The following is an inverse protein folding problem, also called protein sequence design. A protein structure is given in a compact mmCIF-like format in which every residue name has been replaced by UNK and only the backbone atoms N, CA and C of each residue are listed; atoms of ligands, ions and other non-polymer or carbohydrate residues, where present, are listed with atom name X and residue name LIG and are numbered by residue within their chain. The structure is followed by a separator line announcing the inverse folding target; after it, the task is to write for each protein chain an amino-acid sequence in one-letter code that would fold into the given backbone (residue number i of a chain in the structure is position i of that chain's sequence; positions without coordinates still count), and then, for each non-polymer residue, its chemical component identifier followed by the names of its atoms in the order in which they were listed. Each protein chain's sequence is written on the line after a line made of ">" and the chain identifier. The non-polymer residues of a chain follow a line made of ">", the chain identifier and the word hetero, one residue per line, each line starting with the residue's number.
data_IF_627678820726
#
_entry.id   IF_627678820726
#
_cell.length_a   1.000
_cell.length_b   1.000
_cell.length_c   1.000
_cell.angle_alpha   90.00
_cell.angle_beta   90.00
_cell.angle_gamma   90.00
#
_symmetry.space_group_name_H-M   'P 1'
#
loop_
_entity.id
_entity.type
_entity.pdbx_description
1 polymer ?
#
# COMPACT_ATOMS: atom_id res chain seq x y z
N UNK A 1 -7.94 2.65 -19.31
CA UNK A 1 -7.32 4.08 -19.51
C UNK A 1 -5.83 3.85 -19.43
N UNK A 2 -5.59 5.09 -19.63
CA UNK A 2 -3.69 5.37 -19.55
C UNK A 2 -3.46 6.48 -18.76
N UNK A 3 -2.68 5.94 -17.93
CA UNK A 3 -1.56 7.24 -17.50
C UNK A 3 -0.76 8.20 -18.03
N UNK A 4 -0.77 9.13 -18.73
CA UNK A 4 0.17 9.74 -19.21
C UNK A 4 1.24 10.50 -18.18
N UNK A 5 2.42 9.50 -18.42
CA UNK A 5 3.35 10.08 -17.43
C UNK A 5 4.03 11.34 -17.27
N UNK A 6 3.93 11.97 -16.54
CA UNK A 6 4.60 13.78 -17.44
C UNK A 6 4.16 14.83 -18.07
N UNK A 7 2.96 13.97 -18.82
CA UNK A 7 2.24 15.30 -19.66
C UNK A 7 1.12 15.73 -18.48
N UNK A 8 1.03 16.91 -18.28
CA UNK A 8 0.79 17.92 -17.59
C UNK A 8 0.72 17.82 -16.27
N UNK A 9 2.08 17.46 -15.53
CA UNK A 9 2.52 16.86 -14.45
C UNK A 9 1.91 15.64 -14.17
N UNK A 10 1.36 15.10 -15.05
CA UNK A 10 0.62 13.64 -14.91
C UNK A 10 -1.06 13.81 -14.96
N UNK A 11 -1.31 13.04 -15.65
CA UNK A 11 -2.70 12.72 -16.22
C UNK A 11 -3.35 11.35 -17.21
N UNK A 12 -5.05 11.24 -16.53
CA UNK A 12 -5.21 10.05 -17.15
C UNK A 12 -6.16 10.33 -18.32
N UNK A 13 -6.28 9.36 -18.99
CA UNK A 13 -6.86 9.39 -20.85
C UNK A 13 -7.60 8.56 -20.26
N UNK A 14 -9.22 8.16 -20.78
CA UNK A 14 -10.13 7.44 -20.60
C UNK A 14 -11.10 7.87 -21.59
N UNK A 15 -12.04 6.58 -21.77
CA UNK A 15 -13.18 6.94 -22.81
C UNK A 15 -14.12 7.32 -21.87
N UNK A 16 -15.10 8.49 -22.45
CA UNK A 16 -16.02 8.75 -21.49
C UNK A 16 -17.49 7.43 -21.38
N UNK A 17 -18.03 7.51 -20.00
CA UNK A 17 -19.29 6.91 -19.54
C UNK A 17 -19.98 7.49 -19.28
N UNK A 18 -21.49 7.18 -19.36
CA UNK A 18 -22.05 7.60 -17.99
C UNK A 18 -22.16 8.05 -17.06
N UNK A 19 -22.39 9.12 -16.20
CA UNK A 19 -21.85 9.04 -15.49
C UNK A 19 -20.68 9.92 -14.73
N UNK A 20 -19.69 10.06 -15.65
CA UNK A 20 -18.43 10.23 -15.52
C UNK A 20 -18.24 11.45 -15.14
N UNK A 21 -18.96 12.22 -15.72
CA UNK A 21 -18.52 13.53 -15.72
C UNK A 21 -19.46 14.20 -14.41
N UNK A 22 -20.25 13.68 -14.40
CA UNK A 22 -21.01 13.88 -12.84
C UNK A 22 -20.13 13.61 -11.59
N UNK A 23 -19.29 12.40 -11.68
CA UNK A 23 -18.85 12.17 -10.82
C UNK A 23 -17.29 13.12 -10.41
N UNK A 24 -16.78 13.33 -11.67
CA UNK A 24 -15.64 14.23 -11.90
C UNK A 24 -16.14 15.64 -10.24
N UNK A 25 -17.17 16.00 -11.05
CA UNK A 25 -17.65 17.20 -10.79
C UNK A 25 -18.32 17.21 -8.98
N UNK A 26 -18.32 16.01 -8.88
CA UNK A 26 -18.97 15.81 -7.31
C UNK A 26 -17.79 15.97 -6.07
N UNK A 27 -16.58 15.20 -6.96
CA UNK A 27 -15.37 14.60 -6.62
C UNK A 27 -14.13 15.59 -6.90
N UNK A 28 -14.75 16.86 -7.20
CA UNK A 28 -13.96 18.10 -7.60
C UNK A 28 -12.46 18.22 -8.30
N UNK A 29 -12.93 17.13 -9.45
CA UNK A 29 -11.76 16.49 -10.53
C UNK A 29 -11.62 17.21 -11.96
N UNK A 30 -10.97 17.89 -12.07
CA UNK A 30 -10.45 18.72 -13.25
C UNK A 30 -10.75 17.69 -14.21
N UNK A 31 -11.46 17.36 -15.60
CA UNK A 31 -11.14 17.08 -16.59
C UNK A 31 -11.16 18.07 -17.54
N UNK A 32 -11.02 17.31 -19.24
CA UNK A 32 -11.76 17.63 -20.58
C UNK A 32 -11.99 16.77 -21.14
N UNK A 33 -12.78 17.16 -22.39
CA UNK A 33 -13.47 16.04 -23.36
C UNK A 33 -12.19 16.60 -24.77
N UNK A 34 -11.82 15.93 -25.27
CA UNK A 34 -11.23 15.99 -26.16
C UNK A 34 -11.32 15.03 -27.47
N UNK A 35 -11.08 15.41 -28.67
CA UNK A 35 -11.53 15.11 -29.48
C UNK A 35 -10.14 13.64 -30.32
N UNK A 36 -10.52 12.72 -30.72
CA UNK A 36 -9.73 12.00 -31.57
C UNK A 36 -7.86 12.43 -32.42
N UNK A 37 -8.49 13.36 -32.49
CA UNK A 37 -6.91 14.85 -33.23
C UNK A 37 -6.57 15.15 -31.99
N UNK A 38 -6.65 15.61 -30.82
CA UNK A 38 -6.19 15.87 -29.81
C UNK A 38 -5.90 14.92 -28.86
N UNK A 39 -6.41 13.59 -28.95
CA UNK A 39 -5.66 12.55 -27.77
C UNK A 39 -3.81 12.38 -28.83
N UNK A 40 -4.26 12.30 -30.52
CA UNK A 40 -2.79 12.16 -31.57
C UNK A 40 -2.40 13.00 -31.38
N UNK A 41 -2.52 14.20 -31.23
CA UNK A 41 -1.60 15.71 -30.62
C UNK A 41 -0.81 15.36 -29.25
N UNK A 42 -1.62 15.04 -28.40
CA UNK A 42 -1.34 14.67 -27.04
C UNK A 42 0.33 13.61 -27.33
N UNK A 43 -0.20 12.25 -27.97
CA UNK A 43 0.55 11.19 -27.96
C UNK A 43 1.50 11.79 -28.52
N UNK A 44 2.12 12.49 -30.04
CA UNK A 44 2.92 13.03 -30.71
C UNK A 44 3.70 14.06 -29.77
N UNK A 45 3.13 14.83 -28.53
CA UNK A 45 4.02 15.66 -27.53
C UNK A 45 4.44 14.24 -26.51
N UNK A 46 3.80 13.50 -26.10
CA UNK A 46 4.70 12.50 -25.31
C UNK A 46 5.55 11.70 -25.82
N UNK A 47 5.51 11.15 -27.15
CA UNK A 47 6.60 10.32 -28.09
C UNK A 47 8.26 11.11 -27.84
N UNK A 48 7.83 12.94 -28.01
CA UNK A 48 8.72 14.01 -28.33
C UNK A 48 9.30 14.40 -27.29
N UNK A 49 9.02 13.97 -26.01
CA UNK A 49 9.25 14.54 -24.72
C UNK A 49 9.58 13.62 -23.42
N UNK A 50 10.18 14.25 -22.76
CA UNK A 50 10.64 13.08 -21.60
C UNK A 50 8.60 12.73 -20.84
N UNK A 51 8.22 11.83 -21.41
CA UNK A 51 6.73 11.69 -21.26
C UNK A 51 6.76 10.08 -21.67
N UNK A 52 5.51 9.72 -20.91
CA UNK A 52 5.53 8.34 -21.20
C UNK A 52 3.77 7.65 -20.58
N UNK A 53 2.95 6.78 -22.07
CA UNK A 53 2.51 6.40 -22.12
C UNK A 53 2.16 5.24 -20.93
N UNK A 54 1.79 4.77 -20.14
CA UNK A 54 1.42 3.66 -19.81
C UNK A 54 0.00 3.01 -19.26
N UNK A 55 -0.13 2.29 -20.29
CA UNK A 55 -1.82 1.13 -20.08
C UNK A 55 -1.71 0.76 -18.20
N UNK A 56 -3.04 1.09 -18.24
CA UNK A 56 -3.58 0.93 -16.89
C UNK A 56 -4.59 -0.77 -17.25
N UNK A 57 -4.11 -1.90 -16.83
CA UNK A 57 -5.43 -2.64 -17.09
C UNK A 57 -6.00 -3.02 -16.13
N UNK A 58 -5.60 -2.84 -14.75
CA UNK A 58 -6.84 -3.45 -13.80
C UNK A 58 -6.17 -2.77 -12.33
N UNK A 59 -7.16 -2.39 -11.27
CA UNK A 59 -6.98 -1.42 -10.06
C UNK A 59 -6.08 -2.97 -9.24
N UNK A 60 -4.62 -1.98 -8.91
CA UNK A 60 -4.26 -3.04 -7.57
C UNK A 60 -4.89 -3.60 -6.51
N UNK A 61 -4.77 -4.81 -6.19
CA UNK A 61 -5.91 -5.58 -5.02
C UNK A 61 -4.09 -5.32 -3.90
N UNK A 62 -4.58 -4.61 -2.72
CA UNK A 62 -3.47 -3.50 -2.12
C UNK A 62 -3.74 -4.43 -0.40
N UNK A 63 -2.99 -4.79 0.11
CA UNK A 63 -2.67 -5.46 1.28
C UNK A 63 -2.09 -4.21 2.49
N UNK A 64 -2.33 -3.99 3.86
CA UNK A 64 -1.82 -3.39 4.72
C UNK A 64 -1.39 -4.46 5.88
N UNK A 65 0.21 -4.62 5.80
CA UNK A 65 0.32 -5.09 7.23
C UNK A 65 0.57 -4.26 8.22
N UNK A 66 -1.01 -4.85 8.98
CA UNK A 66 -0.73 -4.07 10.59
C UNK A 66 -1.30 -4.83 11.48
N UNK A 67 -1.33 -4.83 13.05
CA UNK A 67 -1.73 -5.61 13.61
C UNK A 67 -3.52 -5.08 14.21
N UNK A 68 -4.12 -6.50 14.12
CA UNK A 68 -5.73 -6.24 14.56
C UNK A 68 -5.86 -5.18 15.15
N UNK A 69 -5.05 -5.01 16.45
CA UNK A 69 -5.45 -3.67 17.77
C UNK A 69 -4.86 -2.42 17.66
N UNK A 70 -4.23 -2.09 16.38
CA UNK A 70 -3.73 -0.58 15.76
C UNK A 70 -4.46 0.40 15.73
N UNK A 71 -5.06 1.64 15.99
CA UNK A 71 -5.79 1.88 16.19
C UNK A 71 -5.80 2.83 14.78
N UNK A 72 -6.95 3.33 13.68
CA UNK A 72 -7.28 3.75 12.44
C UNK A 72 -6.69 5.02 12.21
N UNK A 73 -6.21 5.55 13.24
CA UNK A 73 -5.81 6.78 13.29
C UNK A 73 -4.06 7.08 13.42
N UNK A 74 -3.39 6.12 13.79
CA UNK A 74 -2.10 5.96 13.60
C UNK A 74 -1.40 5.70 12.54
N UNK A 75 -2.14 5.33 11.33
CA UNK A 75 -1.63 4.58 9.96
C UNK A 75 -2.03 5.95 8.86
N UNK A 76 -1.41 6.67 8.95
CA UNK A 76 -1.43 7.97 7.44
C UNK A 76 -2.09 7.50 5.72
N UNK A 77 -1.55 6.28 6.14
CA UNK A 77 -2.01 5.39 4.77
C UNK A 77 -2.90 5.00 4.73
N UNK A 78 -3.82 3.97 5.99
CA UNK A 78 -4.59 4.08 5.51
C UNK A 78 -6.08 5.02 5.56
N UNK A 79 -5.65 6.37 7.08
CA UNK A 79 -6.16 7.06 6.55
C UNK A 79 -6.77 7.50 5.06
N UNK A 80 -5.19 8.08 4.21
CA UNK A 80 -4.94 8.34 2.97
C UNK A 80 -5.74 7.22 2.24
N UNK A 81 -6.06 6.01 2.03
CA UNK A 81 -6.55 5.09 1.08
C UNK A 81 -8.11 5.30 1.66
N UNK A 82 -8.51 5.19 2.52
CA UNK A 82 -9.78 5.52 3.01
C UNK A 82 -10.75 6.49 3.29
N UNK A 83 -9.95 7.86 2.86
CA UNK A 83 -10.35 9.17 2.48
C UNK A 83 -10.59 9.40 0.97
N UNK A 84 -9.54 8.90 0.17
CA UNK A 84 -9.63 8.55 -1.56
C UNK A 84 -10.41 7.30 -1.74
N UNK A 85 -11.20 6.63 -0.81
CA UNK A 85 -12.05 5.21 -0.87
C UNK A 85 -11.14 4.24 -1.88
N UNK A 86 -10.10 4.04 -1.83
CA UNK A 86 -9.43 2.83 -2.28
C UNK A 86 -9.20 1.70 -1.37
N UNK A 87 -10.26 0.45 -1.63
CA UNK A 87 -9.61 -0.22 -0.96
C UNK A 87 -8.59 -1.25 -0.64
N UNK A 88 -8.75 -1.75 0.54
CA UNK A 88 -7.42 -2.53 1.07
C UNK A 88 -7.75 -3.33 1.89
N UNK A 89 -7.16 -4.49 2.05
CA UNK A 89 -7.17 -5.85 3.15
C UNK A 89 -6.34 -4.98 4.25
N UNK A 90 -6.19 -5.67 5.43
CA UNK A 90 -5.38 -5.79 6.81
C UNK A 90 -5.10 -7.25 6.75
N UNK A 91 -3.94 -7.03 6.61
CA UNK A 91 -3.22 -8.70 7.22
C UNK A 91 -2.18 -8.56 7.78
N UNK A 92 -1.62 -9.76 8.90
CA UNK A 92 -0.40 -9.33 9.64
C UNK A 92 0.54 -10.96 9.65
N UNK A 93 1.29 -11.27 10.78
CA UNK A 93 1.95 -12.13 10.81
C UNK A 93 1.71 -13.76 10.25
N UNK A 94 -0.13 -13.88 10.70
CA UNK A 94 -0.52 -15.08 10.72
C UNK A 94 -0.21 -14.95 9.10
N UNK A 95 -1.20 -14.27 8.33
CA UNK A 95 -1.92 -14.31 7.11
C UNK A 95 -0.68 -14.44 5.94
N UNK A 96 0.66 -13.70 6.75
CA UNK A 96 1.88 -13.58 5.61
C UNK A 96 2.24 -15.08 5.34
N UNK A 97 2.24 -15.93 6.73
CA UNK A 97 3.26 -16.71 7.00
C UNK A 97 2.53 -18.07 6.33
N UNK A 98 0.99 -17.91 6.02
CA UNK A 98 0.16 -18.54 5.46
C UNK A 98 0.03 -18.59 3.77
N UNK A 99 0.82 -17.61 3.34
CA UNK A 99 0.92 -17.66 1.80
C UNK A 99 -0.26 -16.34 1.04
N UNK A 100 -0.73 -16.01 1.78
CA UNK A 100 -2.11 -14.96 1.55
C UNK A 100 -1.39 -13.83 0.55
N UNK A 101 -0.38 -13.71 1.22
CA UNK A 101 0.25 -12.19 -0.03
C UNK A 101 -0.18 -12.60 -1.50
N UNK A 102 0.18 -13.65 -1.82
CA UNK A 102 -0.08 -14.14 -3.66
C UNK A 102 -1.43 -13.18 -4.44
N UNK A 103 -2.28 -12.96 -2.90
CA UNK A 103 -3.74 -12.77 -3.58
C UNK A 103 -3.13 -11.27 -3.91
N UNK A 104 -2.34 -10.70 -3.54
CA UNK A 104 -2.18 -8.89 -3.08
C UNK A 104 -1.22 -8.91 -4.39
N UNK A 105 -1.44 -7.55 -5.23
CA UNK A 105 -0.34 -7.01 -6.06
C UNK A 105 0.29 -6.25 -5.01
N UNK A 106 -0.22 -5.30 -4.09
CA UNK A 106 0.48 -4.46 -3.19
C UNK A 106 0.50 -4.73 -1.85
N UNK A 107 2.11 -4.49 -1.40
CA UNK A 107 1.94 -4.20 0.46
C UNK A 107 2.13 -3.54 0.51
N UNK A 108 1.61 -2.81 1.66
CA UNK A 108 2.08 -1.59 2.54
C UNK A 108 2.58 -2.08 3.66
N UNK A 109 3.84 -1.47 4.44
CA UNK A 109 4.23 -1.77 5.62
C UNK A 109 5.10 -0.79 6.65
N UNK A 110 5.47 -0.96 7.47
CA UNK A 110 5.63 -0.13 8.79
C UNK A 110 7.00 -0.36 8.93
N UNK A 111 8.26 -0.17 8.65
CA UNK A 111 9.72 -1.14 8.44
C UNK A 111 10.08 -1.19 10.17
N UNK A 112 9.48 -0.24 11.26
CA UNK A 112 9.30 -0.30 12.57
C UNK A 112 9.02 -2.04 13.40
N UNK A 113 7.90 -2.01 12.52
CA UNK A 113 7.40 -3.55 12.87
C UNK A 113 8.28 -4.70 12.60
N UNK A 114 9.51 -4.05 12.43
CA UNK A 114 10.18 -5.33 12.15
C UNK A 114 11.85 -5.49 13.15
N UNK A 115 11.95 -3.88 13.22
CA UNK A 115 13.15 -3.24 13.87
C UNK A 115 12.55 -2.68 15.31
N UNK A 116 11.70 -2.48 15.49
CA UNK A 116 11.32 -1.14 16.67
C UNK A 116 11.06 -1.79 17.67
N UNK A 117 9.76 -2.88 17.88
CA UNK A 117 9.61 -4.01 19.20
C UNK A 117 10.14 -4.15 20.14
N UNK A 118 12.08 -4.14 20.33
CA UNK A 118 12.20 -4.44 21.56
C UNK A 118 13.44 -3.63 21.94
N UNK A 119 13.60 -2.42 21.05
CA UNK A 119 14.94 -1.95 20.94
C UNK A 119 15.07 -0.39 21.00
N UNK A 120 14.49 0.23 20.24
CA UNK A 120 14.44 2.07 20.45
C UNK A 120 13.21 2.02 20.72
N UNK A 121 11.88 1.30 21.26
CA UNK A 121 10.44 1.64 22.06
C UNK A 121 11.18 1.47 23.35
N UNK A 122 11.97 0.34 23.34
CA UNK A 122 11.98 -0.53 24.96
C UNK A 122 12.75 0.71 25.79
N UNK A 123 13.99 1.71 25.59
CA UNK A 123 14.20 1.98 26.41
C UNK A 123 13.71 3.25 27.08
N UNK A 124 12.87 3.82 26.11
CA UNK A 124 11.85 5.48 26.46
C UNK A 124 10.52 4.82 26.87
N UNK A 125 9.72 3.39 26.69
CA UNK A 125 8.63 3.32 26.66
C UNK A 125 8.63 1.69 27.20
N UNK A 126 9.19 1.15 27.74
CA UNK A 126 9.39 -0.16 28.57
C UNK A 126 8.56 -0.37 29.84
N UNK A 127 8.30 1.05 30.15
CA UNK A 127 7.09 0.66 31.69
C UNK A 127 5.52 1.40 30.99
N UNK A 128 5.37 1.72 29.68
CA UNK A 128 4.57 2.01 29.26
C UNK A 128 3.16 1.39 29.31
N UNK A 129 1.99 1.76 29.54
CA UNK A 129 0.94 0.36 29.33
C UNK A 129 0.77 -0.49 27.76
N UNK A 130 0.66 0.78 26.89
CA UNK A 130 0.86 0.14 25.41
C UNK A 130 1.93 -0.72 24.73
N UNK A 131 3.18 -0.34 25.31
CA UNK A 131 4.01 -1.30 25.16
C UNK A 131 3.87 -2.38 25.74
N UNK A 132 4.05 -2.42 27.03
CA UNK A 132 3.83 -3.72 27.31
C UNK A 132 2.95 -4.65 26.79
N UNK A 133 1.39 -3.96 26.37
CA UNK A 133 0.05 -4.49 25.67
C UNK A 133 0.84 -5.30 24.13
N UNK A 134 1.60 -4.53 23.98
CA UNK A 134 2.68 -5.16 22.52
C UNK A 134 3.52 -5.77 22.54
N UNK A 135 4.15 -5.87 23.41
CA UNK A 135 5.21 -6.88 23.89
C UNK A 135 4.68 -8.56 23.99
N UNK A 136 3.30 -8.89 24.43
CA UNK A 136 2.65 -9.41 25.24
C UNK A 136 1.76 -9.71 23.93
N UNK A 137 1.15 -9.25 22.90
CA UNK A 137 0.86 -9.35 22.24
C UNK A 137 1.27 -10.23 20.46
N UNK A 138 2.51 -9.78 20.71
CA UNK A 138 3.66 -10.08 19.92
C UNK A 138 4.56 -11.41 20.37
N UNK A 139 4.71 -11.20 21.22
CA UNK A 139 5.06 -12.77 22.04
C UNK A 139 4.00 -14.39 21.91
N UNK A 140 2.82 -13.62 22.01
CA UNK A 140 1.42 -14.26 22.30
C UNK A 140 1.30 -15.00 20.85
N UNK A 141 1.77 -14.27 19.98
CA UNK A 141 1.73 -14.45 18.70
C UNK A 141 2.81 -15.45 17.85
N UNK A 142 4.11 -14.92 18.44
CA UNK A 142 5.42 -15.96 17.85
C UNK A 142 4.91 -17.71 18.97
N UNK A 143 4.21 -17.55 19.97
CA UNK A 143 3.83 -18.67 20.41
C UNK A 143 3.14 -18.99 19.68
N UNK A 144 2.02 -18.69 19.45
CA UNK A 144 0.55 -19.39 18.81
C UNK A 144 1.59 -20.18 17.02
N UNK A 145 2.53 -19.41 16.60
CA UNK A 145 2.97 -19.60 15.58
C UNK A 145 4.06 -20.52 15.21
N UNK A 146 4.09 -20.98 16.55
CA UNK A 146 5.71 -22.28 16.86
C UNK A 146 6.83 -21.09 16.94
N UNK A 147 7.29 -20.27 16.91
CA UNK A 147 8.27 -19.65 17.00
C UNK A 147 8.53 -19.48 18.29
N UNK A 148 10.37 -19.65 18.19
CA UNK A 148 11.09 -19.34 20.05
C UNK A 148 11.18 -18.14 20.39
N UNK A 149 10.99 -16.77 19.45
CA UNK A 149 10.63 -15.64 20.14
C UNK A 149 9.95 -14.86 18.66
N UNK A 150 9.76 -13.53 19.33
CA UNK A 150 9.40 -12.42 17.94
C UNK A 150 10.54 -11.87 16.95
N UNK A 151 11.94 -11.84 17.20
CA UNK A 151 13.04 -11.92 16.41
C UNK A 151 12.71 -13.20 15.44
N UNK A 152 12.63 -14.34 15.77
CA UNK A 152 12.63 -15.48 14.81
C UNK A 152 11.15 -15.33 13.67
N UNK A 153 10.48 -15.04 14.49
CA UNK A 153 8.71 -14.64 13.72
C UNK A 153 9.05 -13.88 12.61
N UNK A 154 9.40 -12.93 13.29
CA UNK A 154 9.44 -11.48 12.01
C UNK A 154 10.27 -11.56 10.79
N UNK A 155 12.00 -12.34 11.27
CA UNK A 155 12.44 -12.78 10.07
C UNK A 155 12.05 -13.96 9.67
N UNK A 156 11.04 -14.31 9.30
CA UNK A 156 10.41 -15.58 8.64
C UNK A 156 9.26 -14.51 8.20
N UNK A 157 8.27 -13.96 8.33
CA UNK A 157 7.41 -12.55 7.88
C UNK A 157 8.48 -12.07 7.13
N UNK A 158 9.40 -11.89 7.61
CA UNK A 158 10.26 -10.51 6.21
C UNK A 158 11.11 -11.30 4.75
N UNK A 159 11.44 -12.29 5.36
CA UNK A 159 11.65 -13.30 4.36
C UNK A 159 10.57 -14.12 3.24
N UNK A 160 9.29 -13.98 3.76
CA UNK A 160 8.04 -14.56 2.76
C UNK A 160 8.07 -13.33 1.91
N UNK A 161 8.12 -12.04 3.02
CA UNK A 161 7.83 -10.98 2.27
C UNK A 161 8.38 -10.67 0.89
N UNK A 162 9.82 -10.79 1.34
CA UNK A 162 10.99 -10.94 0.22
C UNK A 162 11.06 -11.60 -1.36
N UNK A 163 10.71 -13.25 -0.59
CA UNK A 163 9.87 -13.97 -1.64
C UNK A 163 8.72 -13.82 -1.89
N UNK A 164 8.04 -12.81 -2.15
CA UNK A 164 6.69 -12.10 -2.40
C UNK A 164 7.15 -11.33 -3.55
N UNK A 165 8.21 -9.97 -3.22
CA UNK A 165 8.91 -9.25 -4.21
C UNK A 165 9.73 -10.42 -4.78
N UNK A 166 10.22 -10.98 -4.96
CA UNK A 166 11.31 -11.81 -5.31
C UNK A 166 9.96 -12.45 -7.22
N UNK A 167 8.33 -12.60 -6.48
CA UNK A 167 7.42 -13.49 -7.47
C UNK A 167 6.90 -12.20 -7.77
N UNK A 168 7.36 -10.70 -7.80
CA UNK A 168 6.92 -9.48 -8.81
C UNK A 168 5.76 -8.66 -7.89
N UNK A 169 5.66 -8.81 -6.63
CA UNK A 169 4.92 -8.36 -6.01
C UNK A 169 5.74 -6.80 -5.77
N UNK A 170 4.40 -5.82 -5.38
CA UNK A 170 5.38 -4.41 -4.79
C UNK A 170 5.05 -4.00 -3.00
N UNK A 171 6.15 -3.67 -3.32
CA UNK A 171 6.01 -3.64 -1.65
C UNK A 171 6.48 -1.77 -1.22
N UNK A 172 5.53 -1.16 -0.56
CA UNK A 172 5.93 0.44 -0.05
C UNK A 172 5.64 0.08 1.80
N UNK A 173 7.46 0.36 1.87
CA UNK A 173 7.33 0.52 3.53
C UNK A 173 7.62 2.26 3.57
N UNK A 174 7.23 2.43 5.09
CA UNK A 174 6.87 3.66 5.31
C UNK A 174 8.08 3.79 6.88
N UNK A 175 8.22 4.53 7.51
CA UNK A 175 8.73 5.00 8.68
C UNK A 175 6.84 5.53 9.48
N UNK A 176 6.85 4.60 10.78
CA UNK A 176 5.57 5.11 11.50
C UNK A 176 5.97 6.55 12.17
#
# INVERSE_FOLDING_TARGET
>A
MEWLLNYRSGSFLMPVFPGLETECRIRGVKYELIGPGEVNAIYATIESENMERVLLEKAPKIAIYTPLNKQPWDDAVTMALTYAEVPYDKIYDEEVLDDKLSDYDWLHLHHEDFTGQYGKFYSAFRNAAWYLEEVRVNEAMAAKLGYPNVSEMKKAVARTIRNYVEGGGFVFAMCS
#
